data_IF_766324195928
#
_entry.id   IF_766324195928
#
_cell.length_a   1.000
_cell.length_b   1.000
_cell.length_c   1.000
_cell.angle_alpha   90.00
_cell.angle_beta   90.00
_cell.angle_gamma   90.00
#
_symmetry.space_group_name_H-M   'P 1'
#
loop_
_entity.id
_entity.type
_entity.pdbx_description
1 polymer ?
#
# COMPACT_ATOMS: atom_id res chain seq x y z
N UNK A 1 -12.26 67.16 -35.62
CA UNK A 1 -12.71 66.22 -35.95
C UNK A 1 -12.30 65.12 -35.37
N UNK A 2 -11.32 64.66 -34.86
CA UNK A 2 -10.49 63.14 -34.64
C UNK A 2 -11.17 62.09 -33.77
N UNK A 3 -11.44 60.94 -34.80
CA UNK A 3 -12.24 59.70 -34.79
C UNK A 3 -11.44 58.95 -33.99
N UNK A 4 -11.59 58.68 -32.88
CA UNK A 4 -10.95 57.53 -31.72
C UNK A 4 -11.30 55.94 -32.54
N UNK A 5 -10.11 55.32 -32.61
CA UNK A 5 -10.09 54.29 -33.36
C UNK A 5 -11.25 53.44 -32.11
N UNK A 6 -11.91 52.19 -32.20
CA UNK A 6 -12.93 51.43 -31.35
C UNK A 6 -11.79 50.32 -31.64
N UNK A 7 -11.09 49.63 -30.36
CA UNK A 7 -10.56 48.63 -29.95
C UNK A 7 -12.18 47.39 -30.16
N UNK A 8 -11.37 46.32 -31.22
CA UNK A 8 -12.43 44.90 -31.19
C UNK A 8 -11.94 44.32 -30.14
N UNK A 9 -13.35 43.37 -29.15
CA UNK A 9 -12.60 42.92 -27.78
C UNK A 9 -12.34 41.30 -28.75
N UNK A 10 -10.74 40.91 -28.45
CA UNK A 10 -10.36 39.52 -29.07
C UNK A 10 -11.67 38.64 -28.37
N UNK A 11 -11.44 37.51 -28.80
CA UNK A 11 -12.60 36.38 -28.77
C UNK A 11 -11.80 35.88 -27.85
N UNK A 12 -12.40 35.63 -26.63
CA UNK A 12 -11.79 34.78 -25.56
C UNK A 12 -11.58 33.18 -26.46
N UNK A 13 -10.36 33.10 -26.12
CA UNK A 13 -10.40 31.58 -26.76
C UNK A 13 -10.53 30.43 -25.41
N UNK A 14 -12.04 30.34 -26.16
CA UNK A 14 -12.43 29.06 -25.32
C UNK A 14 -11.32 27.71 -25.20
N UNK A 15 -10.14 27.64 -24.39
CA UNK A 15 -9.44 26.44 -24.58
C UNK A 15 -10.52 25.17 -24.30
N UNK A 16 -10.32 24.22 -25.38
CA UNK A 16 -10.98 22.99 -25.26
C UNK A 16 -10.49 22.54 -24.27
N UNK A 17 -11.16 21.68 -23.37
CA UNK A 17 -11.03 21.11 -22.01
C UNK A 17 -9.96 20.35 -22.58
N UNK A 18 -8.82 20.42 -21.93
CA UNK A 18 -7.53 19.82 -21.81
C UNK A 18 -7.42 18.41 -21.36
N UNK A 19 -7.94 17.14 -22.51
CA UNK A 19 -7.60 15.90 -22.15
C UNK A 19 -7.02 15.47 -20.61
N UNK A 20 -7.67 15.20 -19.84
CA UNK A 20 -6.81 14.86 -18.52
C UNK A 20 -5.70 13.91 -19.02
N UNK A 21 -4.58 14.30 -18.64
CA UNK A 21 -3.39 13.75 -19.23
C UNK A 21 -3.47 12.19 -18.35
N UNK A 22 -4.50 11.96 -17.83
CA UNK A 22 -4.69 10.12 -17.73
C UNK A 22 -5.40 9.46 -18.56
N UNK A 23 -4.11 9.87 -19.82
CA UNK A 23 -4.42 8.47 -20.90
C UNK A 23 -3.48 7.16 -20.15
N UNK A 24 -4.80 6.30 -20.27
CA UNK A 24 -3.71 4.82 -19.88
C UNK A 24 -3.10 4.41 -20.53
N UNK A 25 -2.20 5.25 -21.73
CA UNK A 25 -0.58 5.05 -22.36
C UNK A 25 0.08 5.08 -21.17
N UNK A 26 0.40 5.33 -20.31
CA UNK A 26 1.08 5.18 -19.06
C UNK A 26 0.96 3.96 -18.05
N UNK A 27 0.19 3.23 -18.45
CA UNK A 27 -0.22 2.36 -17.46
C UNK A 27 0.39 0.83 -17.93
N UNK A 28 1.29 0.73 -18.64
CA UNK A 28 1.85 -0.67 -19.18
C UNK A 28 3.43 -0.56 -17.99
N UNK A 29 3.73 -1.89 -17.83
CA UNK A 29 5.38 -2.07 -17.33
C UNK A 29 6.43 -1.49 -18.09
N UNK A 30 6.30 -1.20 -19.26
CA UNK A 30 7.43 -0.63 -19.71
C UNK A 30 7.69 0.77 -19.43
N UNK A 31 6.53 1.80 -19.25
CA UNK A 31 6.05 2.82 -18.83
C UNK A 31 6.73 3.40 -17.34
N UNK A 32 6.05 2.34 -16.23
CA UNK A 32 6.89 2.69 -14.80
C UNK A 32 8.33 1.68 -15.23
N UNK A 33 8.93 1.62 -16.02
CA UNK A 33 10.25 0.55 -16.06
C UNK A 33 10.86 1.80 -16.32
N UNK A 34 10.32 3.12 -17.20
CA UNK A 34 11.22 4.58 -17.30
C UNK A 34 11.26 4.98 -16.63
N UNK A 35 9.80 5.51 -15.66
CA UNK A 35 10.35 5.72 -14.25
C UNK A 35 10.93 5.21 -12.65
N UNK A 36 10.92 3.93 -12.98
CA UNK A 36 11.90 3.21 -11.58
C UNK A 36 11.78 1.92 -12.26
N UNK A 37 13.16 1.41 -12.31
CA UNK A 37 13.38 0.25 -12.85
C UNK A 37 13.37 -0.96 -11.59
N UNK A 38 14.21 -0.53 -10.80
CA UNK A 38 13.79 -1.25 -9.74
C UNK A 38 12.37 -1.74 -8.91
N UNK A 39 11.94 -0.42 -8.99
CA UNK A 39 10.23 -0.73 -8.53
C UNK A 39 9.83 -1.85 -9.16
N UNK A 40 9.64 -1.24 -10.73
CA UNK A 40 8.94 -2.03 -11.49
C UNK A 40 9.10 -3.89 -11.96
N UNK A 41 10.69 -3.69 -12.06
CA UNK A 41 11.01 -4.93 -11.65
C UNK A 41 11.51 -5.51 -10.89
N UNK A 42 11.51 -5.37 -9.70
CA UNK A 42 11.15 -5.87 -8.48
C UNK A 42 9.44 -6.50 -7.84
N UNK A 43 8.44 -5.34 -8.02
CA UNK A 43 7.39 -5.38 -8.04
C UNK A 43 6.80 -7.09 -9.10
N UNK A 44 7.08 -6.62 -10.59
CA UNK A 44 6.78 -8.19 -11.53
C UNK A 44 7.63 -9.33 -10.87
N UNK A 45 8.96 -8.89 -10.62
CA UNK A 45 9.53 -10.14 -10.17
C UNK A 45 8.64 -11.11 -8.75
N UNK A 46 8.25 -10.38 -7.65
CA UNK A 46 7.93 -10.67 -6.59
C UNK A 46 6.31 -11.55 -7.07
N UNK A 47 5.39 -10.84 -8.15
CA UNK A 47 4.11 -11.43 -8.71
C UNK A 47 4.98 -12.93 -9.05
N UNK A 48 5.74 -12.76 -10.22
CA UNK A 48 6.02 -14.01 -10.76
C UNK A 48 6.38 -15.26 -9.96
N UNK A 49 7.27 -14.83 -8.90
CA UNK A 49 7.70 -15.77 -7.61
C UNK A 49 6.68 -16.51 -6.93
N UNK A 50 5.70 -15.92 -7.19
CA UNK A 50 4.40 -16.72 -6.71
C UNK A 50 3.59 -18.15 -7.30
N UNK A 51 4.23 -18.13 -8.43
CA UNK A 51 4.31 -19.37 -9.45
C UNK A 51 5.16 -20.64 -8.86
N UNK A 52 6.29 -20.33 -8.29
CA UNK A 52 7.26 -21.61 -7.94
C UNK A 52 6.89 -21.53 -5.85
N UNK A 53 6.10 -20.95 -5.58
CA UNK A 53 6.25 -20.80 -4.49
C UNK A 53 4.89 -21.24 -4.19
N UNK A 54 3.63 -21.31 -5.18
CA UNK A 54 2.26 -22.16 -5.55
C UNK A 54 2.81 -24.11 -5.56
N UNK A 55 3.92 -23.81 -6.65
CA UNK A 55 4.52 -25.09 -6.87
C UNK A 55 5.13 -26.03 -5.20
N UNK A 56 5.34 -25.42 -4.81
CA UNK A 56 6.16 -25.72 -3.49
C UNK A 56 4.96 -26.15 -2.52
N UNK A 57 4.23 -25.21 -2.33
CA UNK A 57 2.75 -25.46 -1.42
C UNK A 57 2.02 -26.93 -2.24
N UNK A 58 2.12 -27.01 -3.60
CA UNK A 58 1.70 -28.40 -3.98
C UNK A 58 2.63 -29.72 -3.70
N UNK A 59 3.49 -29.58 -3.33
CA UNK A 59 4.80 -30.39 -3.62
C UNK A 59 4.91 -30.50 -2.07
N UNK A 60 5.39 -29.96 -1.59
CA UNK A 60 5.64 -30.07 0.29
C UNK A 60 4.76 -30.25 1.09
N UNK A 61 3.25 -29.61 0.83
CA UNK A 61 2.38 -29.94 1.38
C UNK A 61 2.75 -29.57 3.14
N UNK A 62 3.61 -28.40 3.38
CA UNK A 62 4.44 -28.23 5.01
C UNK A 62 2.73 -27.56 5.62
N UNK A 63 2.52 -27.45 6.72
CA UNK A 63 1.89 -26.81 7.34
C UNK A 63 2.00 -26.15 8.85
N UNK A 64 1.26 -25.25 9.31
CA UNK A 64 1.59 -24.32 10.27
C UNK A 64 0.35 -23.42 10.41
N UNK A 65 0.21 -23.43 11.95
CA UNK A 65 -1.30 -22.85 12.21
C UNK A 65 -2.39 -23.69 11.71
N UNK A 66 -2.19 -24.80 11.04
CA UNK A 66 -3.82 -25.74 10.41
C UNK A 66 -3.78 -25.15 9.32
N UNK A 67 -2.51 -24.44 8.73
CA UNK A 67 -3.07 -24.10 7.09
C UNK A 67 -1.56 -24.44 6.80
N UNK A 68 -1.65 -23.94 5.09
CA UNK A 68 -0.50 -24.60 4.32
C UNK A 68 0.43 -23.29 4.34
N UNK A 69 1.77 -23.70 4.84
CA UNK A 69 2.51 -22.86 5.43
C UNK A 69 3.11 -21.55 4.37
N UNK A 70 2.95 -22.26 2.54
CA UNK A 70 2.97 -21.27 2.04
C UNK A 70 2.06 -20.23 1.48
N UNK A 71 0.69 -20.51 2.55
CA UNK A 71 0.12 -19.57 2.81
C UNK A 71 0.18 -17.91 2.36
N UNK A 72 1.24 -17.85 3.48
CA UNK A 72 1.67 -16.49 3.64
C UNK A 72 2.98 -16.18 3.15
N UNK A 73 3.73 -16.44 2.67
CA UNK A 73 4.32 -16.27 1.64
C UNK A 73 3.90 -15.40 0.19
N UNK A 74 3.09 -16.65 -0.55
CA UNK A 74 1.96 -16.26 -1.46
C UNK A 74 1.46 -14.80 -1.18
N UNK A 75 0.33 -14.24 -0.12
CA UNK A 75 0.13 -13.47 0.36
C UNK A 75 0.53 -11.87 0.11
N UNK A 76 1.77 -12.08 1.01
CA UNK A 76 2.76 -11.36 1.24
C UNK A 76 3.73 -10.93 -0.38
N UNK A 77 3.69 -12.09 -1.34
CA UNK A 77 4.31 -11.60 -2.70
C UNK A 77 2.97 -11.30 -2.79
N UNK A 78 1.90 -11.13 -3.38
CA UNK A 78 1.00 -10.66 -3.88
C UNK A 78 1.08 -9.07 -3.54
N UNK A 79 0.66 -9.26 -2.43
CA UNK A 79 0.80 -7.38 -0.98
C UNK A 79 2.32 -6.78 -1.92
N UNK A 80 3.20 -7.42 -1.57
CA UNK A 80 4.54 -6.49 -1.82
C UNK A 80 4.34 -6.28 -2.90
N UNK A 81 4.92 -7.07 -4.30
CA UNK A 81 4.83 -7.33 -5.91
C UNK A 81 3.81 -5.99 -6.05
N UNK A 82 2.21 -6.04 -5.88
CA UNK A 82 1.35 -4.92 -6.03
C UNK A 82 1.48 -3.44 -5.72
N UNK A 83 2.22 -3.56 -3.86
CA UNK A 83 2.50 -2.11 -3.41
C UNK A 83 3.92 -1.23 -4.25
N UNK A 84 4.74 -2.37 -4.76
CA UNK A 84 6.30 -2.30 -5.43
C UNK A 84 5.86 -1.32 -6.95
N UNK A 85 4.83 -1.84 -7.27
CA UNK A 85 3.97 -1.49 -9.16
C UNK A 85 3.65 -0.24 -8.71
N UNK A 86 2.62 -0.31 -7.54
CA UNK A 86 1.95 1.21 -6.92
C UNK A 86 2.73 2.27 -7.15
N UNK A 87 4.12 2.16 -6.49
CA UNK A 87 5.15 3.43 -6.05
C UNK A 87 5.63 3.38 -7.02
N UNK A 88 6.22 2.84 -8.49
CA UNK A 88 6.52 2.81 -9.42
C UNK A 88 5.64 3.55 -10.33
N UNK A 89 4.16 3.49 -10.51
CA UNK A 89 3.09 4.06 -11.03
C UNK A 89 3.02 5.55 -10.46
N UNK A 90 3.03 5.22 -9.13
CA UNK A 90 2.65 6.86 -8.86
C UNK A 90 4.46 7.56 -8.88
N UNK A 91 5.32 6.91 -8.79
CA UNK A 91 6.66 8.02 -9.07
C UNK A 91 6.67 8.60 -10.69
N UNK A 92 5.90 8.07 -11.50
CA UNK A 92 5.72 8.55 -13.19
C UNK A 92 5.06 9.98 -13.00
N UNK A 93 4.11 10.21 -11.95
CA UNK A 93 3.89 11.40 -11.53
C UNK A 93 4.53 13.30 -11.05
N UNK A 94 5.80 12.57 -10.72
CA UNK A 94 6.95 13.40 -10.23
C UNK A 94 7.48 13.84 -11.86
N UNK A 95 7.97 15.27 -11.43
CA UNK A 95 8.87 15.72 -12.79
C UNK A 95 10.30 14.77 -12.56
N UNK A 96 10.83 15.29 -14.27
CA UNK A 96 12.33 14.44 -14.48
C UNK A 96 13.42 14.72 -13.18
N UNK A 97 13.35 16.40 -13.16
CA UNK A 97 14.32 16.56 -11.58
C UNK A 97 13.93 16.13 -10.45
N UNK A 98 12.23 15.35 -10.39
CA UNK A 98 12.07 15.50 -8.89
C UNK A 98 12.67 13.83 -8.43
N UNK A 99 12.40 13.00 -9.82
CA UNK A 99 12.99 11.41 -9.99
C UNK A 99 14.11 11.21 -10.20
N UNK A 100 14.88 12.73 -10.67
CA UNK A 100 16.57 12.17 -10.44
C UNK A 100 17.19 12.28 -9.13
N UNK A 101 16.47 13.31 -8.19
CA UNK A 101 17.03 13.53 -6.77
C UNK A 101 17.29 12.05 -6.17
N UNK A 102 18.67 12.29 -5.42
CA UNK A 102 19.02 10.72 -4.59
C UNK A 102 17.77 10.60 -3.60
N UNK A 103 16.64 11.30 -2.48
CA UNK A 103 16.16 10.46 -2.37
C UNK A 103 14.90 9.98 -2.40
N UNK A 104 14.64 10.25 -4.01
CA UNK A 104 13.99 9.99 -5.25
C UNK A 104 14.53 8.11 -5.30
N UNK A 105 15.60 8.33 -5.63
CA UNK A 105 16.28 6.85 -5.87
C UNK A 105 16.57 5.95 -4.56
N UNK A 106 16.47 6.64 -3.26
CA UNK A 106 16.37 5.85 -2.01
C UNK A 106 15.04 5.34 -2.09
N UNK A 107 14.16 5.90 -2.22
CA UNK A 107 12.51 5.49 -2.23
C UNK A 107 12.19 4.40 -3.53
N UNK A 108 13.13 3.97 -4.19
CA UNK A 108 13.12 3.18 -5.01
C UNK A 108 13.97 1.57 -4.87
N UNK A 109 15.09 1.75 -4.19
CA UNK A 109 15.96 0.54 -3.77
C UNK A 109 15.70 0.32 -2.29
N UNK A 110 15.46 0.97 -1.31
CA UNK A 110 15.84 0.88 -0.68
C UNK A 110 13.97 -0.32 -0.41
N UNK A 111 13.05 -0.18 -0.65
CA UNK A 111 11.35 -0.69 -0.44
C UNK A 111 12.12 -1.54 -1.29
N UNK A 112 12.45 -1.97 -2.28
CA UNK A 112 12.63 -3.11 -2.83
C UNK A 112 13.74 -3.95 -2.52
N UNK A 113 15.13 -3.74 -1.87
CA UNK A 113 15.89 -4.47 -0.99
C UNK A 113 15.10 -5.53 0.56
N UNK A 114 14.12 -4.07 0.80
CA UNK A 114 13.43 -4.58 2.10
C UNK A 114 12.34 -5.52 2.04
N UNK A 115 11.82 -5.46 0.74
CA UNK A 115 11.05 -6.37 0.47
C UNK A 115 11.14 -7.98 -0.35
N UNK A 116 12.21 -7.96 -1.31
CA UNK A 116 13.03 -9.17 -0.97
C UNK A 116 13.87 -9.52 0.06
N UNK A 117 14.01 -8.86 1.03
CA UNK A 117 14.71 -9.57 2.15
C UNK A 117 13.71 -10.24 3.20
N UNK A 118 12.72 -9.54 3.37
CA UNK A 118 11.43 -10.02 4.33
C UNK A 118 10.77 -11.38 3.33
N UNK A 119 10.88 -11.19 1.90
CA UNK A 119 10.22 -12.43 1.30
C UNK A 119 11.25 -13.62 1.48
N UNK A 120 12.75 -13.34 1.32
CA UNK A 120 13.28 -14.80 1.26
C UNK A 120 13.40 -15.33 2.90
N UNK A 121 13.15 -14.42 3.61
CA UNK A 121 13.36 -15.19 5.13
C UNK A 121 11.61 -15.66 5.67
N UNK A 122 10.68 -15.09 5.00
CA UNK A 122 9.40 -15.79 5.15
C UNK A 122 9.68 -16.93 4.51
N UNK A 123 10.06 -17.32 3.37
CA UNK A 123 9.90 -18.54 2.53
C UNK A 123 10.61 -19.69 2.95
N UNK A 124 12.15 -19.29 3.94
CA UNK A 124 12.71 -19.84 4.41
C UNK A 124 12.17 -20.64 5.56
N UNK A 125 11.25 -19.50 6.60
CA UNK A 125 10.49 -20.49 8.05
C UNK A 125 9.80 -21.07 7.20
N UNK A 126 8.70 -20.97 6.02
CA UNK A 126 7.69 -21.84 5.50
C UNK A 126 8.02 -22.93 5.17
N UNK A 127 9.31 -22.88 4.75
CA UNK A 127 9.80 -24.06 4.03
C UNK A 127 10.26 -25.55 5.36
N UNK A 128 10.64 -24.89 6.51
CA UNK A 128 10.24 -24.99 7.55
C UNK A 128 9.02 -25.49 8.57
N UNK A 129 7.99 -24.99 8.03
CA UNK A 129 6.93 -25.14 8.89
C UNK A 129 7.08 -24.46 10.13
N UNK A 130 7.87 -23.29 10.01
CA UNK A 130 8.53 -21.85 11.19
C UNK A 130 7.36 -20.81 11.06
N UNK A 131 7.23 -20.38 12.10
CA UNK A 131 6.88 -19.39 12.03
C UNK A 131 7.82 -17.99 11.59
N UNK A 132 7.48 -16.81 10.73
CA UNK A 132 8.56 -16.23 10.15
C UNK A 132 8.38 -14.27 11.59
N UNK A 133 6.75 -14.98 11.78
CA UNK A 133 6.74 -13.34 12.86
C UNK A 133 6.39 -14.04 14.26
N UNK A 134 6.60 -13.04 15.05
CA UNK A 134 6.52 -13.43 16.43
C UNK A 134 7.38 -14.61 17.22
N UNK A 135 7.98 -14.82 16.47
CA UNK A 135 8.94 -15.87 16.82
C UNK A 135 10.44 -15.07 17.42
N UNK A 136 10.37 -15.51 18.64
CA UNK A 136 11.12 -14.79 19.94
C UNK A 136 11.83 -16.04 20.51
N UNK A 137 11.94 -17.36 20.01
CA UNK A 137 12.18 -18.82 20.91
C UNK A 137 13.63 -18.57 20.95
N UNK A 138 14.19 -18.32 19.87
CA UNK A 138 15.67 -18.11 19.56
C UNK A 138 15.81 -16.86 19.86
N UNK A 139 17.77 -15.99 20.27
CA UNK A 139 18.01 -14.84 19.96
C UNK A 139 18.12 -14.91 18.36
N UNK A 140 18.37 -15.42 17.40
CA UNK A 140 18.49 -15.08 16.01
C UNK A 140 17.28 -15.05 16.04
N UNK A 141 16.30 -15.92 16.22
CA UNK A 141 14.92 -15.42 15.26
C UNK A 141 14.34 -13.80 15.82
N UNK A 142 14.89 -13.93 17.18
CA UNK A 142 14.14 -12.56 17.60
C UNK A 142 14.90 -11.81 17.12
N UNK A 143 16.50 -11.45 16.22
CA UNK A 143 16.86 -10.72 15.85
C UNK A 143 16.78 -10.93 14.31
N UNK A 144 16.01 -11.29 14.10
CA UNK A 144 15.82 -11.16 12.42
C UNK A 144 14.23 -11.49 12.81
N UNK A 145 13.60 -11.25 13.68
CA UNK A 145 11.98 -10.42 13.38
C UNK A 145 12.23 -9.31 14.06
N UNK A 146 13.37 -8.61 14.55
CA UNK A 146 13.40 -7.58 14.85
C UNK A 146 13.93 -6.55 13.57
N UNK A 147 14.65 -7.19 12.84
CA UNK A 147 15.00 -6.41 11.67
C UNK A 147 13.97 -6.72 10.60
N UNK A 148 13.05 -7.84 10.03
CA UNK A 148 11.60 -7.41 9.51
C UNK A 148 10.65 -6.66 9.86
N UNK A 149 10.98 -6.12 11.45
CA UNK A 149 10.09 -4.83 11.94
C UNK A 149 10.70 -3.09 11.41
N UNK A 150 12.15 -3.42 11.16
CA UNK A 150 12.63 -2.47 10.13
C UNK A 150 12.41 -2.09 9.04
N UNK A 151 12.68 -2.98 8.67
CA UNK A 151 12.23 -3.33 6.71
C UNK A 151 10.46 -3.07 7.03
N UNK A 152 9.82 -3.14 7.38
CA UNK A 152 8.42 -3.28 7.21
C UNK A 152 8.36 -1.32 7.24
N UNK A 153 8.93 -0.80 7.79
CA UNK A 153 9.35 0.23 8.43
C UNK A 153 9.63 1.46 7.58
N UNK A 154 10.76 0.66 6.56
CA UNK A 154 11.17 1.38 5.41
C UNK A 154 10.49 1.43 4.72
N UNK A 155 9.32 0.21 4.69
CA UNK A 155 8.62 0.13 3.28
C UNK A 155 7.20 1.51 3.28
N UNK A 156 6.59 1.28 4.58
CA UNK A 156 5.80 2.34 4.83
C UNK A 156 6.37 3.24 5.37
N UNK A 157 7.73 3.76 5.26
CA UNK A 157 8.39 4.91 5.35
C UNK A 157 8.29 5.83 3.56
N UNK A 158 8.89 4.96 2.95
CA UNK A 158 9.02 5.22 1.66
C UNK A 158 7.57 5.64 0.73
N UNK A 159 6.13 5.18 1.40
CA UNK A 159 5.15 5.87 0.52
C UNK A 159 5.24 7.61 1.45
N UNK A 160 5.35 7.81 2.56
CA UNK A 160 5.84 9.39 3.10
C UNK A 160 6.47 9.91 2.17
N UNK A 161 8.02 9.24 1.98
CA UNK A 161 9.18 9.89 1.24
C UNK A 161 8.05 10.42 -0.32
N UNK A 162 7.29 9.26 -1.01
CA UNK A 162 6.95 9.97 -2.24
C UNK A 162 6.06 10.76 -2.01
N UNK A 163 5.09 10.94 -0.96
CA UNK A 163 4.01 11.98 -0.85
C UNK A 163 4.12 13.10 -0.71
N UNK A 164 5.41 13.17 0.13
CA UNK A 164 6.45 14.90 0.24
C UNK A 164 7.35 15.07 -1.11
N UNK A 165 7.72 14.01 -1.73
CA UNK A 165 8.15 14.60 -3.13
C UNK A 165 7.20 15.20 -3.98
N UNK A 166 5.70 14.23 -4.08
CA UNK A 166 4.74 14.53 -4.88
C UNK A 166 3.97 16.02 -4.86
N UNK A 167 4.37 16.40 -3.13
CA UNK A 167 4.33 17.68 -3.11
C UNK A 167 4.99 18.70 -3.42
N UNK A 168 6.22 18.63 -3.45
CA UNK A 168 7.09 19.50 -4.22
C UNK A 168 7.62 20.03 -5.32
N UNK A 169 7.42 18.41 -5.97
CA UNK A 169 7.56 18.28 -7.48
C UNK A 169 7.09 17.25 -8.52
N UNK A 170 5.59 17.66 -8.33
CA UNK A 170 4.62 16.99 -9.08
C UNK A 170 4.57 17.54 -10.44
N UNK A 171 4.44 16.37 -11.37
CA UNK A 171 4.40 16.94 -12.54
C UNK A 171 3.04 17.92 -13.28
N UNK A 172 3.67 19.29 -13.93
CA UNK A 172 2.55 20.08 -14.05
C UNK A 172 1.19 19.32 -14.84
N UNK A 173 0.15 20.30 -14.82
CA UNK A 173 -1.12 20.00 -15.51
C UNK A 173 -2.02 18.50 -14.89
N UNK A 174 -1.49 18.23 -14.27
CA UNK A 174 -1.83 16.60 -12.97
C UNK A 174 -3.44 17.06 -12.60
N UNK A 175 -4.36 17.11 -12.86
CA UNK A 175 -5.59 17.50 -11.92
C UNK A 175 -5.58 17.18 -10.45
N UNK A 176 -5.54 18.06 -9.72
CA UNK A 176 -5.41 18.45 -8.54
C UNK A 176 -6.36 17.46 -7.38
N UNK A 177 -7.74 17.36 -7.75
CA UNK A 177 -8.13 15.81 -6.78
C UNK A 177 -7.79 14.73 -7.50
N UNK A 178 -7.36 14.49 -8.43
CA UNK A 178 -6.17 13.06 -8.40
C UNK A 178 -4.76 13.18 -7.57
N UNK A 179 -4.49 14.34 -7.69
CA UNK A 179 -2.69 14.38 -6.86
C UNK A 179 -3.16 14.61 -5.35
N UNK A 180 -4.25 15.24 -5.36
CA UNK A 180 -4.60 15.25 -3.80
C UNK A 180 -4.63 13.88 -2.96
N UNK A 181 -5.67 13.24 -3.98
CA UNK A 181 -5.80 11.88 -3.30
C UNK A 181 -4.69 10.86 -3.53
N UNK A 182 -3.31 11.05 -4.16
CA UNK A 182 -2.08 10.34 -4.20
C UNK A 182 -1.31 10.60 -3.17
N UNK A 183 -2.11 11.82 -3.00
CA UNK A 183 -0.81 12.76 -1.63
C UNK A 183 -1.29 11.57 -0.27
N UNK A 184 -2.54 11.66 -0.35
CA UNK A 184 -3.34 11.27 0.74
C UNK A 184 -3.42 9.93 1.63
N UNK A 185 -3.60 8.81 0.07
CA UNK A 185 -3.74 7.80 0.41
C UNK A 185 -1.80 7.16 0.91
N UNK A 186 -0.93 7.83 0.22
CA UNK A 186 0.41 8.02 0.87
C UNK A 186 0.59 7.85 1.81
N UNK A 187 0.17 9.14 2.47
CA UNK A 187 0.32 9.79 3.54
C UNK A 187 -0.28 8.48 4.97
N UNK A 188 -1.53 8.41 4.58
CA UNK A 188 -2.23 7.49 5.49
C UNK A 188 -1.77 6.13 5.55
N UNK A 189 -0.91 5.61 4.26
CA UNK A 189 -0.25 4.26 4.00
C UNK A 189 0.99 4.59 5.33
N UNK A 190 1.63 5.34 5.56
CA UNK A 190 2.60 5.68 6.55
C UNK A 190 2.37 5.68 7.81
N UNK A 191 1.08 6.88 8.08
CA UNK A 191 0.64 6.70 9.56
C UNK A 191 -0.06 5.69 9.67
N UNK A 192 -1.25 5.32 9.37
CA UNK A 192 -2.25 4.50 9.40
C UNK A 192 -1.37 3.03 9.71
N UNK A 193 -0.70 2.83 8.30
CA UNK A 193 -0.23 1.49 8.44
C UNK A 193 1.02 0.86 9.31
N UNK A 194 1.52 2.23 9.02
CA UNK A 194 3.00 2.31 10.30
C UNK A 194 2.54 1.99 11.66
N UNK A 195 1.54 2.72 12.31
CA UNK A 195 0.59 2.60 13.84
C UNK A 195 0.40 1.12 13.90
N UNK A 196 -0.44 1.11 12.87
CA UNK A 196 -0.86 -0.41 13.04
C UNK A 196 -0.01 -1.91 12.82
N UNK A 197 0.49 -1.70 12.25
CA UNK A 197 2.17 -2.49 11.96
C UNK A 197 3.17 -2.51 13.42
N UNK A 198 3.31 -0.94 14.43
CA UNK A 198 4.33 -1.30 15.46
C UNK A 198 3.17 -2.16 16.32
N UNK A 199 2.16 -1.95 16.59
CA UNK A 199 1.28 -2.19 17.66
C UNK A 199 1.21 -3.45 17.36
N UNK A 200 0.61 -4.35 16.36
CA UNK A 200 0.40 -5.53 15.77
C UNK A 200 2.04 -6.27 15.99
N UNK A 201 2.96 -5.58 16.12
CA UNK A 201 4.21 -6.59 15.84
C UNK A 201 4.40 -6.00 17.39
N UNK A 202 4.70 -5.67 18.31
CA UNK A 202 4.48 -5.58 19.67
C UNK A 202 3.44 -6.55 20.39
N UNK A 203 2.69 -7.47 20.04
CA UNK A 203 1.90 -8.67 20.35
C UNK A 203 2.41 -10.08 20.25
N UNK A 204 1.69 -10.86 20.81
CA UNK A 204 2.14 -12.32 20.83
C UNK A 204 1.62 -12.60 19.53
N UNK A 205 0.83 -12.50 19.12
CA UNK A 205 0.05 -12.54 17.63
C UNK A 205 -0.61 -12.08 17.00
N UNK A 206 -1.70 -12.16 16.56
CA UNK A 206 -2.82 -11.41 16.00
C UNK A 206 -4.13 -10.74 16.54
N UNK A 207 -3.84 -11.62 17.50
CA UNK A 207 -5.35 -11.46 18.05
C UNK A 207 -4.79 -11.21 19.13
N UNK A 208 -6.13 -9.76 20.10
CA UNK A 208 -5.40 -9.22 21.30
C UNK A 208 -6.77 -10.13 22.26
N UNK A 209 -6.28 -10.49 23.58
CA UNK A 209 -7.32 -10.97 24.54
C UNK A 209 -7.41 -12.53 23.82
N UNK A 210 -6.64 -13.25 24.16
CA UNK A 210 -6.59 -15.03 24.31
C UNK A 210 -7.75 -15.24 25.00
N UNK A 211 -7.71 -14.27 26.61
CA UNK A 211 -8.73 -15.24 26.99
C UNK A 211 -10.71 -14.71 26.66
N UNK A 212 -10.24 -13.93 25.79
CA UNK A 212 -11.52 -13.96 24.93
C UNK A 212 -11.92 -15.28 24.04
N UNK A 213 -10.89 -16.04 23.98
CA UNK A 213 -11.39 -17.36 22.60
C UNK A 213 -10.13 -16.36 21.29
N UNK A 214 -9.07 -16.59 21.42
CA UNK A 214 -8.34 -15.80 20.56
C UNK A 214 -8.10 -16.93 19.91
N UNK A 215 -8.74 -17.24 18.51
CA UNK A 215 -7.94 -18.37 17.39
C UNK A 215 -6.63 -18.43 17.89
N UNK A 216 -6.09 -19.53 17.82
CA UNK A 216 -4.32 -19.72 17.55
C UNK A 216 -4.33 -20.35 16.60
N UNK A 217 -5.41 -20.78 15.72
CA UNK A 217 -5.19 -21.17 14.82
C UNK A 217 -6.23 -20.49 13.45
N UNK A 218 -5.44 -20.31 12.19
CA UNK A 218 -5.47 -19.73 11.03
C UNK A 218 -6.69 -20.69 10.19
N UNK A 219 -7.12 -21.96 10.58
CA UNK A 219 -7.90 -22.83 9.69
C UNK A 219 -9.27 -22.27 9.67
N UNK A 220 -9.72 -21.53 10.52
CA UNK A 220 -11.25 -21.45 10.83
C UNK A 220 -11.41 -19.70 10.62
N UNK A 221 -10.30 -19.07 9.82
CA UNK A 221 -10.64 -18.01 9.32
C UNK A 221 -11.15 -17.57 8.11
N UNK A 222 -11.40 -16.10 8.13
CA UNK A 222 -12.24 -16.12 6.38
C UNK A 222 -11.58 -16.35 5.52
N UNK A 223 -12.05 -16.84 4.12
CA UNK A 223 -11.65 -17.49 2.95
C UNK A 223 -10.53 -16.42 2.41
N UNK A 224 -9.26 -16.61 1.57
CA UNK A 224 -8.36 -15.71 1.21
C UNK A 224 -7.72 -14.92 2.15
N UNK A 225 -8.34 -14.19 3.17
CA UNK A 225 -7.77 -13.47 4.00
C UNK A 225 -7.16 -14.09 5.39
N UNK A 226 -7.53 -14.78 5.65
CA UNK A 226 -7.64 -15.86 6.75
C UNK A 226 -7.86 -14.92 8.41
N UNK A 227 -8.44 -13.90 8.18
CA UNK A 227 -8.82 -13.46 9.22
C UNK A 227 -9.82 -13.67 10.14
N UNK A 228 -9.76 -13.41 11.56
CA UNK A 228 -10.25 -14.34 12.62
C UNK A 228 -12.01 -13.91 12.39
N UNK A 229 -12.78 -15.17 12.35
CA UNK A 229 -13.97 -14.91 12.56
C UNK A 229 -14.62 -14.59 14.01
N UNK A 230 -14.06 -15.37 14.97
CA UNK A 230 -14.23 -15.83 16.16
C UNK A 230 -13.51 -14.78 17.37
N UNK A 231 -12.50 -14.13 16.99
CA UNK A 231 -12.01 -13.15 17.59
C UNK A 231 -11.23 -11.57 17.30
N UNK A 232 -11.02 -10.99 17.85
CA UNK A 232 -10.05 -9.67 16.82
C UNK A 232 -9.05 -10.59 16.09
N UNK A 233 -8.65 -9.60 15.60
CA UNK A 233 -7.46 -9.70 14.07
C UNK A 233 -7.10 -8.14 14.28
N UNK A 234 -6.13 -7.91 14.20
CA UNK A 234 -5.40 -6.64 14.18
C UNK A 234 -4.40 -6.58 12.60
N UNK A 235 -4.57 -8.03 11.86
CA UNK A 235 -4.38 -8.01 10.25
C UNK A 235 -5.48 -7.21 9.94
N UNK A 236 -6.40 -7.27 10.30
CA UNK A 236 -7.97 -6.09 9.69
C UNK A 236 -7.77 -4.72 9.63
N UNK A 237 -7.26 -3.65 10.65
CA UNK A 237 -7.07 -2.50 10.51
C UNK A 237 -5.16 -2.34 9.53
N UNK A 238 -4.45 -3.03 10.18
CA UNK A 238 -3.30 -2.90 8.98
C UNK A 238 -2.98 -3.29 7.88
N UNK A 239 -4.60 -4.30 7.52
CA UNK A 239 -4.61 -4.08 6.07
C UNK A 239 -5.15 -2.67 5.50
N UNK A 240 -6.27 -2.00 6.04
CA UNK A 240 -6.83 -1.22 6.07
C UNK A 240 -5.85 0.20 5.41
N UNK A 241 -4.97 0.34 6.93
CA UNK A 241 -3.85 1.06 6.64
C UNK A 241 -2.53 1.16 5.54
N UNK A 242 -2.25 0.15 5.03
CA UNK A 242 -1.02 -0.05 4.36
C UNK A 242 -2.07 0.12 2.50
N UNK A 243 -2.75 -0.18 2.57
CA UNK A 243 -4.26 -0.38 1.19
C UNK A 243 -4.34 1.72 1.06
N UNK A 244 -4.52 2.39 1.68
CA UNK A 244 -4.92 3.20 1.56
C UNK A 244 -4.41 4.01 0.26
N UNK A 245 -3.26 3.98 0.24
CA UNK A 245 -2.70 4.38 -1.47
C UNK A 245 -2.94 3.33 -2.44
N UNK A 246 -3.63 2.83 -2.55
CA UNK A 246 -4.60 2.27 -3.82
C UNK A 246 -6.13 2.82 -3.46
N UNK A 247 -6.63 2.72 -2.65
CA UNK A 247 -8.39 3.01 -2.40
C UNK A 247 -8.56 4.73 -3.09
N UNK A 248 -7.24 5.43 -2.45
CA UNK A 248 -7.91 6.90 -1.89
C UNK A 248 -7.23 7.16 -3.72
N UNK A 249 -6.18 6.80 -4.27
CA UNK A 249 -5.88 7.44 -5.39
C UNK A 249 -7.09 6.66 -6.53
N UNK A 250 -7.44 5.96 -6.44
CA UNK A 250 -8.74 5.05 -7.13
C UNK A 250 -9.87 6.47 -7.21
N UNK A 251 -10.30 6.26 -5.89
CA UNK A 251 -11.49 7.15 -5.94
C UNK A 251 -11.04 8.73 -6.46
N UNK A 252 -9.99 8.82 -6.19
CA UNK A 252 -9.73 10.32 -6.69
C UNK A 252 -9.46 10.58 -8.63
N UNK A 253 -9.57 9.46 -8.55
CA UNK A 253 -9.40 9.40 -9.90
C UNK A 253 -11.01 9.52 -10.87
N UNK A 254 -11.70 8.45 -10.50
CA UNK A 254 -13.41 8.49 -10.79
C UNK A 254 -14.05 9.75 -10.17
N UNK A 255 -13.45 10.51 -8.90
CA UNK A 255 -13.97 11.66 -8.65
C UNK A 255 -13.61 13.00 -9.66
N UNK A 256 -12.18 12.93 -9.97
CA UNK A 256 -11.66 13.69 -11.13
C UNK A 256 -12.55 13.55 -12.94
N UNK A 257 -13.57 12.50 -12.46
CA UNK A 257 -13.87 12.32 -14.05
C UNK A 257 -15.27 12.75 -13.72
N UNK A 258 -16.12 12.59 -13.01
CA UNK A 258 -17.30 12.70 -12.41
C UNK A 258 -17.94 14.08 -12.00
N UNK A 259 -17.10 14.94 -11.04
CA UNK A 259 -17.03 16.14 -10.70
C UNK A 259 -16.23 17.03 -10.80
N UNK A 260 -17.07 18.41 -11.01
CA UNK A 260 -16.07 19.74 -11.37
C UNK A 260 -14.89 19.41 -9.66
N UNK A 261 -14.08 19.93 -10.32
CA UNK A 261 -12.48 19.89 -9.77
C UNK A 261 -12.60 19.94 -8.43
N UNK A 262 -13.29 22.02 -7.66
CA UNK A 262 -13.74 21.92 -6.50
C UNK A 262 -14.59 21.02 -5.51
N UNK A 263 -15.27 20.10 -6.55
CA UNK A 263 -16.31 19.01 -5.35
C UNK A 263 -15.47 18.01 -5.69
N UNK A 264 -14.34 17.59 -6.77
CA UNK A 264 -13.67 16.62 -6.70
C UNK A 264 -12.83 16.89 -5.43
N UNK A 265 -12.10 17.67 -5.39
CA UNK A 265 -11.00 18.17 -4.08
C UNK A 265 -11.96 17.39 -2.94
N UNK A 266 -13.10 18.65 -2.30
CA UNK A 266 -13.60 18.17 -1.15
C UNK A 266 -13.78 16.57 -0.71
N UNK A 267 -14.18 16.31 -2.47
CA UNK A 267 -14.82 14.20 -1.80
C UNK A 267 -13.89 14.14 -1.35
N UNK A 268 -12.49 13.91 -2.06
CA UNK A 268 -11.44 13.33 -1.96
C UNK A 268 -10.74 13.79 -0.64
N UNK A 269 -10.49 14.76 -0.29
CA UNK A 269 -10.88 14.98 1.59
C UNK A 269 -11.44 14.41 2.13
N UNK A 270 -13.04 14.60 2.06
CA UNK A 270 -14.11 13.74 2.81
C UNK A 270 -13.68 12.33 3.05
N UNK A 271 -13.18 11.51 1.42
CA UNK A 271 -13.15 10.13 1.42
C UNK A 271 -11.86 10.01 2.05
N UNK A 272 -11.11 10.81 2.33
CA UNK A 272 -9.44 9.94 3.42
C UNK A 272 -10.41 10.51 4.42
N UNK A 273 -10.74 11.18 5.15
CA UNK A 273 -11.53 11.76 6.91
C UNK A 273 -12.00 10.31 7.01
N UNK A 274 -12.74 9.57 6.18
CA UNK A 274 -13.46 8.86 6.46
C UNK A 274 -12.67 7.28 6.13
N UNK A 275 -12.12 7.21 5.42
CA UNK A 275 -10.74 6.25 5.14
C UNK A 275 -10.08 6.34 6.43
N UNK A 276 -9.67 7.36 7.24
CA UNK A 276 -9.01 6.71 8.10
C UNK A 276 -10.02 6.59 9.80
N UNK A 277 -11.10 7.26 9.98
CA UNK A 277 -12.25 7.55 10.63
C UNK A 277 -12.19 5.57 10.36
N UNK A 278 -12.25 4.84 9.28
CA UNK A 278 -12.48 3.71 9.46
C UNK A 278 -11.46 2.56 9.44
N UNK A 279 -10.29 2.78 9.71
CA UNK A 279 -9.07 2.17 9.91
C UNK A 279 -9.05 2.69 10.95
N UNK A 280 -9.46 3.28 11.93
CA UNK A 280 -9.21 4.44 13.31
C UNK A 280 -10.32 2.93 13.88
N UNK A 281 -11.88 3.12 14.22
CA UNK A 281 -12.45 2.12 14.30
C UNK A 281 -12.19 0.78 14.10
N UNK A 282 -11.84 0.23 13.33
CA UNK A 282 -11.29 -1.49 13.24
C UNK A 282 -10.29 -1.48 13.79
N UNK A 283 -9.20 -0.34 14.34
CA UNK A 283 -7.94 -0.50 14.95
C UNK A 283 -8.38 -0.69 16.24
N UNK A 284 -9.27 0.29 16.99
CA UNK A 284 -10.10 0.47 18.00
C UNK A 284 -10.15 -1.39 18.70
N UNK A 285 -11.29 -1.32 17.89
CA UNK A 285 -12.35 -2.91 18.07
C UNK A 285 -11.45 -4.08 18.12
N UNK A 286 -10.32 -4.17 17.13
CA UNK A 286 -9.24 -5.15 17.41
C UNK A 286 -9.05 -5.38 18.66
N UNK A 287 -8.05 -4.20 18.79
CA UNK A 287 -6.89 -3.71 20.08
C UNK A 287 -8.20 -4.06 20.94
N UNK A 288 -9.14 -3.51 21.19
CA UNK A 288 -9.99 -4.10 22.55
C UNK A 288 -10.50 -5.91 22.27
N UNK A 289 -10.37 -6.56 21.70
CA UNK A 289 -10.67 -7.48 21.50
C UNK A 289 -11.92 -8.51 20.92
N UNK A 290 -12.09 -7.14 20.07
CA UNK A 290 -13.91 -7.69 19.87
C UNK A 290 -13.44 -8.37 18.02
N UNK A 291 -14.09 -9.11 17.94
CA UNK A 291 -14.50 -9.31 16.64
C UNK A 291 -14.98 -8.65 15.90
N UNK A 292 -14.24 -9.21 14.38
CA UNK A 292 -15.07 -7.69 13.22
C UNK A 292 -16.17 -8.31 12.38
N UNK A 293 -16.54 -9.48 12.85
CA UNK A 293 -17.89 -10.24 12.54
C UNK A 293 -18.92 -10.43 13.52
N UNK A 294 -19.70 -10.07 14.13
CA UNK A 294 -20.39 -10.35 15.29
C UNK A 294 -21.63 -11.44 14.52
N UNK A 295 -21.44 -12.51 15.32
CA UNK A 295 -22.56 -13.70 14.91
C UNK A 295 -22.68 -14.01 14.06
N UNK A 296 -21.69 -14.06 12.87
CA UNK A 296 -21.63 -15.18 12.08
C UNK A 296 -21.28 -16.45 12.14
#
# INVERSE_FOLDING_TARGET
MSASPTIKPTPAHNAAPTEPPIGMAGTTLAAWMSHSRWLSVGGALMLLAMLPTFALSLLHRQQFNGIDAYDKPLKFQLSLGIYLLCLAWMRGYLTPAGRARRVALLTDVVPTVAAFGEMAYILWRASRGEASHFNIATPLASALYGLMGVGALLLVAASGVLAWLLRRHASPGLNAAFLTSLRHGLWLTMILGGVAGIYLSGQTGHAVGAALGGVTNDAFGLPLSGWSRTGSDLRVPHFLGIHAMQFLPLFGWAASRWWPEPRAILSVHGAAVAYALLTVLAFVQAAAGVPLLFGL
#
